data_IF_816631459682
#
_entry.id   IF_816631459682
#
_cell.length_a   1.000
_cell.length_b   1.000
_cell.length_c   1.000
_cell.angle_alpha   90.00
_cell.angle_beta   90.00
_cell.angle_gamma   90.00
#
_symmetry.space_group_name_H-M   'P 1'
#
loop_
_entity.id
_entity.type
_entity.pdbx_description
1 polymer ?
#
# COMPACT_ATOMS: atom_id res chain seq x y z
N UNK A 1 -1.87 6.16 19.79
CA UNK A 1 -1.87 5.89 17.92
C UNK A 1 -2.93 6.27 17.22
N UNK A 2 -3.75 5.32 17.03
CA UNK A 2 -5.17 5.13 16.39
C UNK A 2 -5.78 6.66 16.27
N UNK A 3 -6.20 7.42 17.53
CA UNK A 3 -6.72 8.74 17.50
C UNK A 3 -6.27 9.91 16.68
N UNK A 4 -5.14 9.94 16.32
CA UNK A 4 -4.07 10.62 15.66
C UNK A 4 -4.05 10.10 13.88
N UNK A 5 -3.68 9.47 14.10
CA UNK A 5 -4.09 8.52 12.33
C UNK A 5 -5.76 8.76 11.87
N UNK A 6 -6.60 8.90 11.93
CA UNK A 6 -7.45 9.34 11.23
C UNK A 6 -7.97 10.74 11.48
N UNK A 7 -7.49 11.85 11.83
CA UNK A 7 -7.12 13.52 11.66
C UNK A 7 -6.21 13.43 10.62
N UNK A 8 -5.28 13.11 10.53
CA UNK A 8 -3.94 13.29 9.42
C UNK A 8 -4.41 12.61 8.03
N UNK A 9 -5.14 11.13 8.46
CA UNK A 9 -5.45 10.46 7.21
C UNK A 9 -6.54 11.72 6.31
N UNK A 10 -7.42 12.14 7.46
CA UNK A 10 -8.42 12.37 6.39
C UNK A 10 -8.35 14.44 6.03
N UNK A 11 -7.04 14.63 6.71
CA UNK A 11 -6.35 16.04 5.93
C UNK A 11 -5.53 15.34 4.56
N UNK A 12 -4.81 14.66 4.73
CA UNK A 12 -4.55 14.19 3.29
C UNK A 12 -5.80 13.30 2.60
N UNK A 13 -6.95 13.04 2.57
CA UNK A 13 -8.33 13.10 1.30
C UNK A 13 -8.45 14.36 1.23
N UNK A 14 -8.60 15.30 1.85
CA UNK A 14 -9.61 16.41 1.92
C UNK A 14 -8.48 17.40 0.85
N UNK A 15 -6.58 16.92 0.77
CA UNK A 15 -5.93 17.78 0.22
C UNK A 15 -5.99 17.19 -1.54
N UNK A 16 -6.89 15.66 -1.58
CA UNK A 16 -7.08 14.83 -3.13
C UNK A 16 -5.81 14.16 -2.88
N UNK A 17 -5.17 13.85 -1.78
CA UNK A 17 -4.21 12.41 -2.23
C UNK A 17 -4.80 11.18 -2.53
N UNK A 18 -4.52 10.53 -3.47
CA UNK A 18 -4.81 9.35 -3.41
C UNK A 18 -4.56 8.45 -2.10
N UNK A 19 -5.98 7.46 -1.93
CA UNK A 19 -5.75 6.80 -0.69
C UNK A 19 -4.75 6.05 -0.25
N UNK A 20 -4.09 5.44 -1.04
CA UNK A 20 -3.19 4.33 -1.22
C UNK A 20 -1.85 5.91 -0.37
N UNK A 21 -1.75 6.52 -1.01
CA UNK A 21 -0.59 7.20 -0.45
C UNK A 21 -0.99 8.08 0.89
N UNK A 22 -1.68 8.16 1.70
CA UNK A 22 -2.28 8.57 2.43
C UNK A 22 -2.69 7.61 3.49
N UNK A 23 -3.14 6.47 3.02
CA UNK A 23 -3.03 5.33 3.97
C UNK A 23 -0.79 5.08 4.71
N UNK A 24 -0.23 5.42 3.39
CA UNK A 24 1.23 4.98 3.74
C UNK A 24 1.60 5.99 4.57
N UNK A 25 1.52 7.39 4.02
CA UNK A 25 1.94 8.54 4.95
C UNK A 25 1.54 9.46 6.42
N UNK A 26 0.15 8.68 6.63
CA UNK A 26 -0.36 9.27 7.70
C UNK A 26 0.28 8.18 8.71
N UNK A 27 0.60 6.75 8.23
CA UNK A 27 0.82 6.03 10.03
C UNK A 27 2.71 6.19 9.75
N UNK A 28 3.33 6.42 8.51
CA UNK A 28 4.59 6.82 8.64
C UNK A 28 4.93 7.69 9.09
N UNK A 29 4.19 9.16 9.13
CA UNK A 29 4.67 10.21 9.98
C UNK A 29 4.07 9.71 11.63
N UNK A 30 3.20 9.38 11.76
CA UNK A 30 3.05 8.95 13.01
C UNK A 30 4.16 8.21 14.04
N UNK A 31 4.52 6.95 13.03
CA UNK A 31 5.47 6.21 14.01
C UNK A 31 7.07 7.44 13.57
N UNK A 32 7.38 7.92 12.68
CA UNK A 32 8.37 9.01 12.83
C UNK A 32 8.44 9.63 14.37
N UNK A 33 7.34 10.20 14.40
CA UNK A 33 7.17 11.05 15.56
C UNK A 33 7.05 10.42 16.84
N UNK A 34 6.76 9.57 16.89
CA UNK A 34 6.67 8.98 18.46
C UNK A 34 8.20 7.84 18.70
N UNK A 35 9.15 8.24 17.43
CA UNK A 35 10.67 7.51 17.62
C UNK A 35 10.57 5.33 17.62
N UNK A 36 8.99 5.30 16.86
CA UNK A 36 9.24 3.58 17.20
C UNK A 36 9.55 3.66 15.44
N UNK A 37 10.94 3.19 15.55
CA UNK A 37 11.60 2.68 14.04
C UNK A 37 11.24 1.18 13.16
N UNK A 38 10.89 0.68 14.62
CA UNK A 38 10.74 -0.91 14.48
C UNK A 38 9.46 -1.16 13.38
N UNK A 39 8.68 -0.32 13.97
CA UNK A 39 7.19 -0.22 13.59
C UNK A 39 7.05 0.42 11.73
N UNK A 40 8.06 1.21 11.54
CA UNK A 40 8.50 1.49 10.20
C UNK A 40 9.11 0.71 9.42
N UNK A 41 9.90 -0.20 9.63
CA UNK A 41 10.40 -1.41 9.13
C UNK A 41 9.19 -2.58 8.91
N UNK A 42 8.31 -3.02 9.74
CA UNK A 42 7.22 -3.54 9.24
C UNK A 42 6.20 -2.79 8.09
N UNK A 43 5.80 -1.44 8.55
CA UNK A 43 4.93 -1.14 7.46
C UNK A 43 6.02 -1.04 6.38
N UNK A 44 6.72 -0.80 5.82
CA UNK A 44 7.72 -1.44 4.90
C UNK A 44 7.78 -2.89 3.91
N UNK A 45 7.66 -3.45 4.94
CA UNK A 45 7.32 -5.39 4.76
C UNK A 45 5.78 -5.12 4.70
N UNK A 46 4.77 -4.47 5.17
CA UNK A 46 3.09 -5.29 4.63
C UNK A 46 3.21 -4.31 3.34
N UNK A 47 3.76 -3.45 2.87
CA UNK A 47 3.73 -2.61 2.03
C UNK A 47 4.19 -3.57 0.48
N UNK A 48 5.57 -4.18 1.11
CA UNK A 48 6.18 -4.71 -0.06
C UNK A 48 5.23 -6.26 -0.12
N UNK A 49 5.19 -6.87 0.96
CA UNK A 49 3.76 -7.91 0.85
C UNK A 49 2.71 -8.05 0.09
N UNK A 50 2.08 -6.68 0.38
CA UNK A 50 1.02 -6.51 -0.43
C UNK A 50 1.63 -6.54 -2.24
N UNK A 51 2.31 -5.54 -2.54
CA UNK A 51 2.88 -5.26 -4.16
C UNK A 51 3.11 -7.30 -4.60
N UNK A 52 3.77 -8.12 -3.68
CA UNK A 52 4.07 -9.31 -4.25
C UNK A 52 2.74 -10.14 -4.05
N UNK A 53 1.59 -9.87 -3.94
CA UNK A 53 0.31 -10.85 -4.27
C UNK A 53 0.63 -11.47 -5.38
N UNK A 54 -0.41 -12.61 -5.53
CA UNK A 54 0.18 -13.60 -6.50
C UNK A 54 -1.20 -13.32 -7.23
N UNK A 55 -2.39 -12.45 -6.88
CA UNK A 55 -2.92 -11.89 -8.41
C UNK A 55 -2.49 -11.02 -9.01
N UNK A 56 -1.42 -10.15 -8.14
CA UNK A 56 -1.37 -8.93 -9.31
C UNK A 56 -0.28 -9.29 -10.18
N UNK A 57 0.57 -10.91 -10.04
CA UNK A 57 0.75 -11.36 -11.05
C UNK A 57 0.35 -12.20 -11.97
N UNK A 58 -0.34 -13.01 -11.31
CA UNK A 58 -0.93 -14.09 -12.40
C UNK A 58 -1.87 -13.42 -13.27
N UNK A 59 -2.64 -12.43 -13.00
CA UNK A 59 -3.67 -11.53 -14.01
C UNK A 59 -3.19 -11.89 -15.34
N UNK A 60 -1.58 -10.86 -15.19
CA UNK A 60 -0.67 -10.56 -16.62
C UNK A 60 -0.56 -11.97 -17.06
N UNK A 61 -0.33 -13.01 -16.74
CA UNK A 61 0.23 -14.13 -17.14
C UNK A 61 -0.97 -15.21 -17.40
N UNK A 62 -2.33 -15.13 -17.05
CA UNK A 62 -3.29 -15.49 -17.93
C UNK A 62 -3.83 -15.09 -18.65
N UNK A 63 -3.91 -13.78 -18.67
CA UNK A 63 -3.79 -12.72 -20.16
C UNK A 63 -2.89 -13.41 -21.24
N UNK A 64 -1.77 -13.35 -21.22
CA UNK A 64 -0.75 -13.79 -21.94
C UNK A 64 -0.82 -15.26 -22.32
N UNK A 65 -1.29 -16.41 -21.45
CA UNK A 65 -1.80 -17.44 -21.56
C UNK A 65 -2.67 -17.73 -22.79
N UNK A 66 -3.75 -16.81 -22.73
CA UNK A 66 -5.37 -16.96 -23.11
C UNK A 66 -5.15 -16.51 -24.33
N UNK A 67 -4.18 -15.34 -24.57
CA UNK A 67 -3.89 -15.09 -25.84
C UNK A 67 -2.77 -15.97 -26.49
N UNK A 68 -2.15 -16.72 -26.27
CA UNK A 68 -1.30 -17.71 -27.02
C UNK A 68 -2.18 -18.87 -27.35
N UNK A 69 -3.24 -18.98 -26.38
CA UNK A 69 -4.14 -20.36 -27.00
C UNK A 69 -5.08 -19.73 -27.97
N UNK A 70 -5.51 -18.27 -27.92
CA UNK A 70 -6.53 -17.99 -29.15
C UNK A 70 -5.65 -17.78 -30.94
N UNK A 71 -4.33 -17.98 -30.61
CA UNK A 71 -3.49 -17.42 -32.02
C UNK A 71 -3.68 -19.09 -32.18
N UNK A 72 -3.83 -20.14 -31.38
CA UNK A 72 -3.10 -21.41 -31.78
C UNK A 72 -3.95 -22.11 -32.40
#
# INVERSE_FOLDING_TARGET
>A
MLIWFLPVFLVFLVIGLPVFFGLLAAPGILLWMNGQEKDITLLYRNVYNGMDSFPLMAIPFFMLAGEMMNKG
#
